data_IF_997314215557
#
_entry.id   IF_997314215557
#
_cell.length_a   1.000
_cell.length_b   1.000
_cell.length_c   1.000
_cell.angle_alpha   90.00
_cell.angle_beta   90.00
_cell.angle_gamma   90.00
#
_symmetry.space_group_name_H-M   'P 1'
#
loop_
_entity.id
_entity.type
_entity.pdbx_description
1 polymer ?
#
# COMPACT_ATOMS: atom_id res chain seq x y z
N UNK A 1 16.57 -21.39 -10.26
CA UNK A 1 16.73 -20.05 -9.54
C UNK A 1 15.15 -19.96 -9.23
N UNK A 2 15.26 -19.85 -7.35
CA UNK A 2 13.89 -20.05 -7.13
C UNK A 2 13.61 -18.77 -6.90
N UNK A 3 12.58 -18.35 -8.02
CA UNK A 3 12.17 -16.97 -7.30
C UNK A 3 10.98 -16.36 -6.18
N UNK A 4 10.96 -15.53 -5.59
CA UNK A 4 10.25 -15.20 -4.54
C UNK A 4 9.15 -14.45 -5.01
N UNK A 5 7.92 -14.59 -4.30
CA UNK A 5 6.59 -14.21 -4.78
C UNK A 5 6.34 -13.28 -3.39
N UNK A 6 6.13 -11.67 -3.69
CA UNK A 6 5.49 -10.89 -3.00
C UNK A 6 4.12 -11.13 -2.96
N UNK A 7 3.22 -11.59 -1.90
CA UNK A 7 1.76 -11.65 -2.27
C UNK A 7 1.16 -10.92 -1.07
N UNK A 8 0.67 -9.39 -1.55
CA UNK A 8 0.21 -8.80 -0.80
C UNK A 8 -1.17 -8.06 -1.33
N UNK A 9 -1.92 -9.24 -1.73
CA UNK A 9 -3.46 -9.15 -2.26
C UNK A 9 -4.54 -9.28 -0.95
N UNK A 10 -3.91 -9.76 0.28
CA UNK A 10 -4.64 -9.74 1.24
C UNK A 10 -5.54 -8.24 1.62
N UNK A 11 -4.31 -7.05 1.39
CA UNK A 11 -4.96 -5.89 1.57
C UNK A 11 -5.71 -5.05 0.27
N UNK A 12 -5.51 -5.78 -0.41
CA UNK A 12 -6.19 -5.73 -1.63
C UNK A 12 -7.61 -6.62 -1.34
N UNK A 13 -7.96 -7.54 -0.88
CA UNK A 13 -9.22 -8.00 -0.68
C UNK A 13 -9.99 -7.17 0.25
N UNK A 14 -9.22 -6.98 1.89
CA UNK A 14 -10.35 -6.19 2.64
C UNK A 14 -10.49 -5.00 2.51
N UNK A 15 -9.58 -4.30 1.20
CA UNK A 15 -10.24 -2.92 0.69
C UNK A 15 -11.62 -2.58 0.03
N UNK A 16 -11.64 -3.68 -1.20
CA UNK A 16 -12.69 -4.27 -1.49
C UNK A 16 -13.93 -4.41 -0.82
N UNK A 17 -13.63 -5.11 0.04
CA UNK A 17 -14.58 -5.68 0.98
C UNK A 17 -15.27 -4.38 1.77
N UNK A 18 -14.28 -3.49 2.30
CA UNK A 18 -15.05 -2.22 2.76
C UNK A 18 -15.49 -1.17 2.55
N UNK A 19 -14.72 -1.57 0.85
CA UNK A 19 -15.44 -0.37 -0.67
C UNK A 19 -16.65 -0.89 -0.63
N UNK A 20 -17.24 -1.95 -0.94
CA UNK A 20 -18.61 -2.44 -0.94
C UNK A 20 -19.73 -1.80 0.05
N UNK A 21 -19.54 -2.63 1.54
CA UNK A 21 -20.21 -1.86 2.77
C UNK A 21 -20.45 -0.44 2.91
N UNK A 22 -19.83 0.17 2.35
CA UNK A 22 -19.70 1.95 2.99
C UNK A 22 -20.40 2.54 1.73
N UNK A 23 -21.10 1.89 0.48
CA UNK A 23 -21.70 2.13 -0.54
C UNK A 23 -21.13 3.27 -1.12
N UNK A 24 -19.86 3.16 -1.17
CA UNK A 24 -18.93 4.62 -1.90
C UNK A 24 -18.64 3.51 -3.59
N UNK A 25 -19.22 3.04 -3.93
CA UNK A 25 -19.04 2.22 -5.20
C UNK A 25 -19.35 2.98 -6.27
N UNK A 26 -20.01 4.54 -6.41
CA UNK A 26 -20.65 5.21 -7.33
C UNK A 26 -19.29 6.18 -7.44
N UNK A 27 -18.25 6.35 -6.44
CA UNK A 27 -17.17 7.10 -6.73
C UNK A 27 -16.20 6.39 -7.72
N UNK A 28 -15.95 4.88 -7.25
CA UNK A 28 -14.67 3.76 -7.85
C UNK A 28 -15.42 3.77 -9.62
N UNK A 29 -16.57 3.33 -9.04
CA UNK A 29 -17.47 3.38 -10.60
C UNK A 29 -16.95 4.21 -11.91
N UNK A 30 -17.09 5.73 -11.13
CA UNK A 30 -17.18 6.79 -12.40
C UNK A 30 -14.97 6.84 -12.51
N UNK A 31 -14.79 6.36 -11.65
CA UNK A 31 -12.79 6.62 -11.49
C UNK A 31 -12.40 5.38 -12.56
N UNK A 32 -13.46 3.88 -12.86
CA UNK A 32 -13.31 2.93 -13.28
C UNK A 32 -13.05 3.19 -14.78
N UNK A 33 -13.47 4.66 -15.27
CA UNK A 33 -13.90 4.56 -17.02
C UNK A 33 -12.58 5.67 -16.90
N UNK A 34 -11.90 6.48 -16.25
CA UNK A 34 -11.09 7.56 -16.88
C UNK A 34 -9.67 6.30 -17.08
N UNK A 35 -8.62 7.08 -18.10
CA UNK A 35 -7.64 6.70 -18.89
C UNK A 35 -6.32 6.52 -17.86
N UNK A 36 -6.48 7.61 -16.96
CA UNK A 36 -5.34 7.55 -16.00
C UNK A 36 -5.59 7.43 -14.59
N UNK A 37 -4.20 6.78 -13.75
CA UNK A 37 -5.08 6.69 -12.29
C UNK A 37 -5.25 8.18 -11.86
N UNK A 38 -6.40 8.14 -11.35
CA UNK A 38 -6.67 9.11 -10.56
C UNK A 38 -5.40 10.05 -9.60
N UNK A 39 -5.10 11.77 -9.75
CA UNK A 39 -4.14 12.24 -9.27
C UNK A 39 -4.33 12.47 -7.66
N UNK A 40 -5.75 12.21 -7.12
CA UNK A 40 -5.81 11.77 -5.48
C UNK A 40 -5.08 10.42 -4.63
N UNK A 41 -5.42 9.88 -5.71
CA UNK A 41 -4.59 8.56 -5.29
C UNK A 41 -3.15 8.22 -4.91
N UNK A 42 -2.59 9.15 -6.13
CA UNK A 42 -1.10 9.45 -6.39
C UNK A 42 -1.00 10.13 -5.24
N UNK A 43 -1.21 11.42 -5.25
CA UNK A 43 -1.56 12.59 -3.78
C UNK A 43 -0.93 11.96 -2.60
N UNK A 44 -2.55 11.05 -1.94
CA UNK A 44 -2.71 10.26 -0.51
C UNK A 44 -1.36 9.59 -0.65
N UNK A 45 -1.15 8.59 -1.60
CA UNK A 45 0.13 7.70 -1.50
C UNK A 45 1.60 8.26 -1.01
N UNK A 46 1.89 10.02 -2.24
CA UNK A 46 2.75 10.91 -1.45
C UNK A 46 3.17 10.85 -0.10
N UNK A 47 1.93 11.71 0.63
CA UNK A 47 1.64 11.56 1.90
C UNK A 47 2.08 11.22 2.70
N UNK A 48 1.39 9.53 2.81
CA UNK A 48 1.99 8.73 3.50
C UNK A 48 3.44 8.37 3.44
N UNK A 49 4.07 8.45 2.26
CA UNK A 49 5.24 8.14 2.02
C UNK A 49 6.09 9.11 2.74
N UNK A 50 5.57 10.72 2.51
CA UNK A 50 6.46 11.44 3.43
C UNK A 50 6.30 11.51 4.50
N UNK A 51 5.39 10.90 5.41
CA UNK A 51 4.40 10.60 6.66
C UNK A 51 6.13 9.51 7.27
N UNK A 52 6.20 8.45 6.24
CA UNK A 52 7.09 7.37 6.36
C UNK A 52 8.34 8.32 7.05
N UNK A 53 8.60 9.01 5.70
CA UNK A 53 10.55 9.23 6.12
C UNK A 53 10.59 10.91 6.46
N UNK A 54 9.44 11.56 7.81
CA UNK A 54 9.69 12.46 8.31
C UNK A 54 9.54 11.27 9.80
N UNK A 55 9.11 10.49 9.85
CA UNK A 55 9.34 9.55 11.24
C UNK A 55 10.74 9.17 11.50
N UNK A 56 10.88 8.85 10.14
CA UNK A 56 12.23 8.45 10.32
C UNK A 56 13.10 8.89 10.63
N UNK A 57 13.26 10.44 10.29
CA UNK A 57 14.70 11.25 10.74
C UNK A 57 13.93 11.61 12.05
N UNK A 58 12.98 11.74 12.86
CA UNK A 58 12.13 11.99 14.27
C UNK A 58 13.04 11.11 15.63
N UNK A 59 12.79 9.56 15.42
CA UNK A 59 13.35 9.12 16.64
C UNK A 59 13.80 7.71 16.49
N UNK A 60 14.92 6.86 17.19
CA UNK A 60 15.15 5.69 17.01
C UNK A 60 13.89 4.59 17.82
N UNK A 61 13.16 4.65 18.37
CA UNK A 61 11.81 3.91 19.39
C UNK A 61 10.75 3.59 18.13
N UNK A 62 10.52 3.69 17.34
CA UNK A 62 9.56 4.09 16.19
C UNK A 62 8.91 2.53 15.27
N UNK A 63 8.65 1.13 16.30
CA UNK A 63 8.74 0.50 15.12
C UNK A 63 7.35 0.54 14.87
N UNK A 64 6.81 0.72 15.71
CA UNK A 64 4.92 0.41 15.83
C UNK A 64 4.70 1.93 14.44
N UNK A 65 5.01 2.70 15.05
CA UNK A 65 4.65 3.47 14.39
C UNK A 65 4.68 3.90 12.59
N UNK A 66 6.21 3.16 12.63
CA UNK A 66 6.36 2.49 11.02
C UNK A 66 6.14 2.14 10.57
N UNK A 67 5.63 0.65 11.18
CA UNK A 67 4.54 -0.42 11.06
C UNK A 67 3.39 -0.01 10.34
N UNK A 68 2.94 0.97 10.89
CA UNK A 68 1.45 2.04 10.87
C UNK A 68 1.68 2.49 9.64
N UNK A 69 2.88 3.47 9.46
CA UNK A 69 3.17 3.95 8.13
C UNK A 69 3.09 2.92 6.85
N UNK A 70 3.91 1.86 7.42
CA UNK A 70 3.51 1.00 6.21
C UNK A 70 2.49 0.48 5.55
N UNK A 71 1.74 0.21 6.80
CA UNK A 71 -0.01 -0.37 6.72
C UNK A 71 -0.61 1.22 5.86
N UNK A 72 -0.41 2.20 5.84
CA UNK A 72 -1.03 3.23 5.27
C UNK A 72 -0.76 3.27 3.79
N UNK A 73 0.52 3.25 3.69
CA UNK A 73 1.04 3.25 2.88
C UNK A 73 0.81 1.66 1.70
N UNK A 74 0.12 0.80 2.13
CA UNK A 74 -0.21 -0.82 1.30
C UNK A 74 -1.82 -0.38 1.37
N UNK A 75 -2.49 0.33 2.32
CA UNK A 75 -3.86 0.68 2.08
C UNK A 75 -3.95 1.36 0.10
N UNK A 76 -3.03 2.41 0.16
CA UNK A 76 -3.05 2.99 -0.69
C UNK A 76 -2.71 2.39 -2.25
N UNK A 77 -1.54 1.33 -1.61
CA UNK A 77 -1.15 0.46 -3.30
C UNK A 77 -3.16 -0.57 -3.19
N UNK A 78 -3.38 -0.37 -2.18
CA UNK A 78 -4.78 -1.65 -2.57
C UNK A 78 -5.78 -0.62 -3.59
N UNK A 79 -5.79 0.79 -3.13
CA UNK A 79 -6.73 1.63 -3.75
C UNK A 79 -6.35 1.60 -5.27
N UNK A 80 -4.73 1.47 -5.34
CA UNK A 80 -4.49 2.02 -7.16
C UNK A 80 -5.00 0.69 -7.80
N UNK A 81 -4.18 -0.56 -6.78
CA UNK A 81 -4.40 -1.81 -7.73
C UNK A 81 -6.14 -2.20 -8.34
N UNK A 82 -7.05 -1.88 -6.80
CA UNK A 82 -8.55 -2.05 -7.76
C UNK A 82 -8.87 -0.72 -8.28
N UNK A 83 -8.46 0.20 -8.76
CA UNK A 83 -8.77 1.15 -9.73
C UNK A 83 -8.48 0.59 -10.96
N UNK A 84 -6.69 0.32 -10.89
CA UNK A 84 -6.30 -0.32 -11.76
C UNK A 84 -6.47 -2.23 -12.55
N UNK A 85 -7.77 -2.33 -11.63
CA UNK A 85 -8.02 -3.98 -12.17
C UNK A 85 -6.77 -4.91 -12.21
N UNK A 86 -6.06 -5.08 -10.73
CA UNK A 86 -4.20 -5.61 -10.56
C UNK A 86 -4.34 -6.69 -9.28
N UNK A 87 -3.84 -7.69 -9.44
CA UNK A 87 -3.54 -8.28 -8.24
C UNK A 87 -2.16 -7.67 -7.79
N UNK A 88 -2.17 -7.54 -5.92
CA UNK A 88 -0.82 -7.19 -5.57
C UNK A 88 0.20 -8.26 -5.31
N UNK A 89 0.43 -8.88 -7.05
CA UNK A 89 1.44 -10.19 -6.60
C UNK A 89 2.55 -9.80 -7.36
N UNK A 90 3.38 -10.01 -7.24
CA UNK A 90 4.69 -10.09 -7.65
C UNK A 90 5.78 -10.89 -8.01
N UNK A 91 6.23 -11.68 -8.97
CA UNK A 91 7.87 -12.25 -8.93
C UNK A 91 8.68 -11.55 -8.83
N UNK A 92 9.95 -11.91 -7.84
CA UNK A 92 10.86 -11.27 -7.89
C UNK A 92 12.41 -12.50 -8.37
N UNK A 93 13.18 -12.13 -8.14
CA UNK A 93 14.73 -12.99 -8.24
C UNK A 93 15.21 -12.88 -6.94
N UNK A 94 15.91 -11.58 -6.15
CA UNK A 94 15.98 -11.38 -5.38
C UNK A 94 15.78 -10.51 -4.01
N UNK A 95 15.46 -9.93 -3.08
CA UNK A 95 15.13 -8.79 -2.68
C UNK A 95 16.22 -7.58 -2.18
N UNK A 96 16.33 -7.00 -2.86
CA UNK A 96 17.79 -6.30 -2.81
C UNK A 96 17.56 -4.90 -1.73
N UNK A 97 17.88 -5.52 -0.49
CA UNK A 97 17.94 -4.39 0.59
C UNK A 97 19.18 -3.03 0.42
N UNK A 98 18.80 -2.29 0.34
CA UNK A 98 19.97 -0.84 -0.46
C UNK A 98 19.02 -0.31 0.69
N UNK A 99 20.03 1.36 0.34
CA UNK A 99 19.75 2.25 1.40
C UNK A 99 17.85 2.97 1.84
N UNK A 100 17.75 2.78 3.04
CA UNK A 100 16.00 3.15 3.14
C UNK A 100 16.04 4.95 2.16
N UNK A 101 16.62 5.62 2.24
CA UNK A 101 16.35 7.06 1.31
C UNK A 101 16.18 6.91 0.63
N UNK A 102 17.28 5.56 -0.59
CA UNK A 102 17.47 5.44 -1.97
C UNK A 102 16.13 4.83 -2.21
N UNK A 103 15.21 3.97 -1.50
CA UNK A 103 14.10 3.00 -1.83
C UNK A 103 13.21 4.37 -1.90
N UNK A 104 13.00 4.72 -0.58
CA UNK A 104 11.90 5.95 -0.35
C UNK A 104 12.18 6.77 -2.08
N UNK A 105 13.09 7.85 -1.82
CA UNK A 105 13.56 8.45 -3.38
C UNK A 105 12.78 7.58 -5.25
N UNK A 106 13.11 6.51 -4.71
CA UNK A 106 12.61 5.39 -5.82
C UNK A 106 11.14 5.48 -6.19
N UNK A 107 10.72 4.79 -4.79
CA UNK A 107 9.13 4.97 -4.97
C UNK A 107 8.17 6.56 -4.92
N UNK A 108 8.90 7.33 -4.33
CA UNK A 108 8.22 8.52 -4.69
C UNK A 108 8.03 9.13 -6.29
N UNK A 109 9.28 8.49 -7.10
CA UNK A 109 9.42 8.76 -8.36
C UNK A 109 8.56 7.98 -9.25
N UNK A 110 8.66 6.66 -8.99
CA UNK A 110 7.74 5.83 -9.79
C UNK A 110 5.71 5.84 -9.06
N UNK A 111 5.84 6.14 -8.21
CA UNK A 111 4.11 6.61 -8.10
C UNK A 111 3.73 8.02 -9.00
N UNK A 112 4.82 8.89 -9.17
CA UNK A 112 4.71 10.08 -9.60
C UNK A 112 4.13 9.43 -10.94
N UNK A 113 4.69 8.83 -11.86
CA UNK A 113 4.41 7.95 -13.08
C UNK A 113 3.50 7.46 -13.15
N UNK A 114 2.53 7.29 -12.22
CA UNK A 114 0.77 6.12 -12.32
C UNK A 114 -0.30 6.97 -12.89
N UNK A 115 0.56 8.41 -13.30
CA UNK A 115 -0.88 9.34 -13.50
C UNK A 115 -0.76 9.47 -15.63
N UNK A 116 -0.21 8.38 -16.11
CA UNK A 116 -0.04 7.99 -17.34
C UNK A 116 -1.05 6.82 -17.54
N UNK A 117 -0.95 6.30 -18.97
CA UNK A 117 -2.17 5.24 -18.73
C UNK A 117 -1.73 4.22 -18.30
N UNK A 118 -3.44 3.36 -17.81
CA UNK A 118 -3.36 2.54 -17.41
C UNK A 118 -2.36 1.13 -17.47
N UNK A 119 -2.71 1.22 -18.92
CA UNK A 119 -1.58 -0.52 -18.95
C UNK A 119 0.31 0.06 -18.53
N UNK A 120 0.75 1.44 -18.94
CA UNK A 120 2.12 1.76 -18.19
C UNK A 120 1.73 1.74 -16.90
N UNK A 121 1.04 1.75 -15.81
CA UNK A 121 0.51 2.14 -14.62
C UNK A 121 0.87 0.30 -14.42
N UNK A 122 -0.13 -0.30 -14.79
CA UNK A 122 -0.17 -1.68 -14.23
C UNK A 122 1.41 -2.42 -14.58
N UNK A 123 1.66 -2.20 -15.38
CA UNK A 123 3.04 -3.01 -15.58
C UNK A 123 4.49 -2.20 -14.46
N UNK A 124 3.76 -0.58 -14.25
CA UNK A 124 5.12 -0.56 -13.17
C UNK A 124 4.56 -0.30 -11.35
N UNK A 125 3.37 -0.46 -10.97
CA UNK A 125 3.08 -1.18 -9.96
C UNK A 125 3.49 -2.52 -9.81
N UNK A 126 2.89 -3.26 -10.62
CA UNK A 126 3.59 -4.84 -10.31
C UNK A 126 5.52 -4.96 -10.38
N UNK A 127 5.64 -4.64 -11.41
CA UNK A 127 7.06 -4.59 -11.71
C UNK A 127 8.42 -3.83 -11.15
N UNK A 128 8.04 -2.86 -10.36
CA UNK A 128 8.76 -1.77 -9.92
C UNK A 128 8.15 -1.28 -8.39
N UNK A 129 6.74 -0.63 -8.38
CA UNK A 129 6.28 -0.33 -6.59
C UNK A 129 6.19 -1.53 -5.92
N UNK A 130 5.72 -2.29 -6.19
CA UNK A 130 5.43 -3.46 -5.42
C UNK A 130 6.99 -3.77 -4.71
N UNK A 131 8.07 -4.58 -5.87
CA UNK A 131 8.86 -4.85 -5.23
C UNK A 131 9.97 -4.01 -4.17
N UNK A 132 9.97 -2.85 -4.99
CA UNK A 132 10.13 -1.40 -4.07
C UNK A 132 9.57 -1.28 -2.55
N UNK A 133 8.52 -1.47 -2.37
CA UNK A 133 7.61 -1.72 -1.10
C UNK A 133 7.97 -2.96 -0.22
N UNK A 134 8.40 -3.87 -0.82
CA UNK A 134 8.93 -5.26 -0.04
C UNK A 134 10.21 -4.83 0.33
N UNK A 135 11.37 -4.18 -0.77
CA UNK A 135 12.82 -3.64 0.26
C UNK A 135 12.76 -2.48 1.35
N UNK A 136 11.50 -1.75 1.16
CA UNK A 136 11.39 -0.65 1.91
C UNK A 136 11.05 -1.54 3.82
N UNK A 137 10.32 -2.51 3.48
CA UNK A 137 9.82 -3.22 4.28
C UNK A 137 10.73 -4.25 5.44
N UNK A 138 12.06 -5.02 4.66
CA UNK A 138 12.78 -5.04 4.59
C UNK A 138 14.21 -4.45 5.24
N UNK A 139 14.12 -3.07 4.40
CA UNK A 139 15.15 -1.95 4.78
C UNK A 139 15.09 -1.36 6.54
N UNK A 140 13.88 -1.03 6.88
CA UNK A 140 13.30 -1.31 8.12
C UNK A 140 13.54 -2.09 9.02
N UNK A 141 13.43 -3.13 8.70
CA UNK A 141 14.17 -4.18 9.46
C UNK A 141 12.44 -5.44 10.05
N UNK A 142 11.62 -5.16 9.23
CA UNK A 142 10.39 -6.09 8.95
C UNK A 142 10.66 -6.69 8.07
N UNK A 143 9.76 -7.86 7.55
CA UNK A 143 9.48 -8.57 7.17
C UNK A 143 7.82 -8.96 6.61
N UNK A 144 7.49 -9.56 5.26
CA UNK A 144 6.09 -9.39 4.72
C UNK A 144 5.03 -10.30 5.81
N UNK A 145 5.32 -11.10 6.80
CA UNK A 145 4.82 -11.27 7.39
C UNK A 145 4.22 -10.37 8.56
N UNK A 146 5.00 -9.75 9.44
CA UNK A 146 5.11 -8.48 10.09
C UNK A 146 4.05 -7.54 9.83
N UNK A 147 3.97 -7.23 8.37
CA UNK A 147 2.69 -6.59 7.54
C UNK A 147 1.54 -7.24 7.55
N UNK A 148 1.79 -8.37 7.12
CA UNK A 148 0.30 -8.96 7.19
C UNK A 148 -0.42 -9.16 8.52
N UNK A 149 0.63 -9.90 9.63
CA UNK A 149 -0.17 -9.65 10.93
C UNK A 149 -1.16 -8.26 11.50
N UNK A 150 0.17 -7.55 11.42
CA UNK A 150 -0.05 -6.20 11.83
C UNK A 150 -1.40 -5.52 11.24
N UNK A 151 -1.46 -5.95 9.72
CA UNK A 151 -2.33 -5.54 8.92
C UNK A 151 -3.96 -6.04 9.83
N UNK A 152 -4.10 -7.50 9.99
CA UNK A 152 -4.86 -7.90 10.35
C UNK A 152 -5.14 -7.63 11.95
N UNK A 153 -4.19 -7.59 12.81
CA UNK A 153 -4.49 -6.39 13.94
C UNK A 153 -5.35 -5.26 14.20
N UNK A 154 -5.05 -4.70 13.09
CA UNK A 154 -5.48 -3.42 12.90
C UNK A 154 -6.96 -3.24 12.38
N UNK A 155 -7.63 -4.12 11.65
CA UNK A 155 -8.43 -4.29 10.56
C UNK A 155 -9.96 -4.87 11.77
N UNK A 156 -8.95 -6.28 12.95
CA UNK A 156 -9.73 -6.42 13.79
C UNK A 156 -10.76 -5.65 15.06
N UNK A 157 -9.54 -4.54 15.25
CA UNK A 157 -9.62 -3.80 16.31
C UNK A 157 -10.47 -2.49 15.88
N UNK A 158 -10.61 -2.27 14.47
CA UNK A 158 -11.68 -1.46 13.98
C UNK A 158 -12.92 -1.85 13.44
N UNK A 159 -12.88 -3.36 13.78
CA UNK A 159 -14.26 -4.11 13.73
C UNK A 159 -14.71 -3.85 15.15
N UNK A 160 -14.18 -4.59 15.83
CA UNK A 160 -14.44 -3.97 17.25
C UNK A 160 -14.99 -2.66 17.77
N UNK A 161 -14.21 -1.33 17.59
CA UNK A 161 -14.92 -0.25 17.95
C UNK A 161 -15.78 0.24 17.30
N UNK A 162 -15.96 -0.35 15.84
CA UNK A 162 -17.43 0.12 15.47
C UNK A 162 -18.46 -0.54 16.05
N UNK A 163 -18.50 -2.07 16.34
CA UNK A 163 -19.64 -3.13 17.21
C UNK A 163 -19.94 -2.44 18.11
N UNK A 164 -18.90 -2.22 19.29
CA UNK A 164 -18.55 -1.28 20.80
C UNK A 164 -19.76 0.24 20.35
N UNK A 165 -19.41 1.32 19.15
CA UNK A 165 -20.27 2.30 19.18
C UNK A 165 -21.54 2.07 18.71
N UNK A 166 -21.92 0.79 17.42
CA UNK A 166 -23.39 0.47 17.57
C UNK A 166 -24.53 0.16 19.40
N UNK A 167 -23.27 -0.40 20.14
CA UNK A 167 -24.09 -0.55 21.14
C UNK A 167 -23.96 0.24 22.17
N UNK A 168 -23.41 1.59 22.01
CA UNK A 168 -23.71 2.73 23.29
C UNK A 168 -24.89 3.44 22.48
N UNK A 169 -25.76 3.63 21.02
CA UNK A 169 -26.23 4.42 20.98
C UNK A 169 -27.79 3.57 21.13
#
# INVERSE_FOLDING_TARGET
MNNKVIDLNFAKKSRELNLSDTGDNNSINTQIKAYSVPMSLIMNFHIDLAHLALGLNLNKDYKDVMLNDLIMILNRMSDIAIFLDIDLIAEIQEIQVTVTEVILNSLFNNVSMLNYKKATSRTKMINRILPLFAELVYSLGFDLNDIKEAYHQKMDKNILEVEQDIWKN
#
